data_IF_840374735404
#
_entry.id   IF_840374735404
#
_cell.length_a   1.000
_cell.length_b   1.000
_cell.length_c   1.000
_cell.angle_alpha   90.00
_cell.angle_beta   90.00
_cell.angle_gamma   90.00
#
_symmetry.space_group_name_H-M   'P 1'
#
loop_
_entity.id
_entity.type
_entity.pdbx_description
1 polymer ?
#
# COMPACT_ATOMS: atom_id res chain seq x y z
N UNK A 1 -12.05 -17.15 -27.58
CA UNK A 1 -11.30 -17.33 -26.51
C UNK A 1 -11.39 -16.07 -25.47
N UNK A 2 -11.92 -15.81 -24.54
CA UNK A 2 -11.96 -14.42 -23.41
C UNK A 2 -10.86 -14.75 -22.80
N UNK A 3 -9.94 -13.90 -22.61
CA UNK A 3 -8.13 -13.48 -21.76
C UNK A 3 -8.88 -12.43 -21.00
N UNK A 4 -8.38 -13.39 -19.28
CA UNK A 4 -9.16 -12.24 -18.30
C UNK A 4 -8.34 -11.27 -17.97
N UNK A 5 -8.35 -10.25 -16.95
CA UNK A 5 -6.69 -9.20 -16.77
C UNK A 5 -6.03 -10.05 -15.67
N UNK A 6 -6.32 -11.17 -15.16
CA UNK A 6 -5.63 -11.81 -14.42
C UNK A 6 -4.34 -12.47 -15.46
N UNK A 7 -4.89 -13.16 -16.62
CA UNK A 7 -4.39 -14.22 -17.38
C UNK A 7 -3.16 -13.18 -18.28
N UNK A 8 -3.19 -12.25 -18.01
CA UNK A 8 -2.70 -10.85 -19.22
C UNK A 8 -1.58 -10.75 -18.22
N UNK A 9 -1.88 -10.55 -17.08
CA UNK A 9 -0.56 -10.53 -15.86
C UNK A 9 0.28 -11.19 -15.75
N UNK A 10 -0.13 -12.74 -15.87
CA UNK A 10 0.08 -13.86 -15.76
C UNK A 10 1.36 -13.55 -17.05
N UNK A 11 0.93 -13.90 -18.15
CA UNK A 11 1.72 -13.16 -19.10
C UNK A 11 2.92 -12.33 -18.63
N UNK A 12 2.73 -11.10 -18.83
CA UNK A 12 3.55 -10.38 -18.72
C UNK A 12 4.75 -10.18 -17.15
N UNK A 13 4.09 -11.26 -16.30
CA UNK A 13 4.96 -11.82 -15.75
C UNK A 13 6.37 -13.10 -16.20
N UNK A 14 5.16 -13.70 -16.97
CA UNK A 14 6.90 -14.43 -17.93
C UNK A 14 7.83 -13.74 -19.00
N UNK A 15 6.98 -13.03 -19.55
CA UNK A 15 7.60 -11.85 -20.49
C UNK A 15 8.75 -11.11 -20.09
N UNK A 16 8.94 -10.69 -18.43
CA UNK A 16 9.54 -10.10 -17.39
C UNK A 16 10.51 -11.33 -17.45
N UNK A 17 10.90 -12.29 -17.03
CA UNK A 17 11.91 -13.32 -16.92
C UNK A 17 11.84 -13.86 -18.24
N UNK A 18 11.53 -13.25 -19.32
CA UNK A 18 12.39 -13.46 -20.40
C UNK A 18 12.99 -12.28 -21.25
N UNK A 19 13.20 -11.25 -20.19
CA UNK A 19 13.76 -10.28 -20.44
C UNK A 19 13.07 -9.50 -21.15
N UNK A 20 11.58 -9.53 -21.45
CA UNK A 20 11.34 -8.64 -22.65
C UNK A 20 10.84 -7.25 -22.10
N UNK A 21 10.69 -5.71 -22.92
CA UNK A 21 10.44 -4.78 -22.74
C UNK A 21 8.63 -4.65 -22.39
N UNK A 22 8.77 -3.04 -21.83
CA UNK A 22 7.07 -2.88 -21.74
C UNK A 22 7.01 -2.79 -22.90
N UNK A 23 7.58 -2.43 -23.90
CA UNK A 23 7.28 -1.79 -25.39
C UNK A 23 6.41 -3.27 -26.15
N UNK A 24 7.42 -4.03 -26.11
CA UNK A 24 7.43 -5.24 -26.87
C UNK A 24 6.43 -6.31 -26.53
N UNK A 25 6.27 -6.21 -24.95
CA UNK A 25 4.60 -7.12 -24.38
C UNK A 25 3.87 -6.26 -25.07
N UNK A 26 3.56 -5.15 -25.22
CA UNK A 26 2.64 -4.52 -25.60
C UNK A 26 2.47 -4.30 -26.89
N UNK A 27 2.79 -4.51 -27.95
CA UNK A 27 2.82 -4.66 -29.20
C UNK A 27 2.22 -5.95 -29.46
N UNK A 28 2.71 -6.87 -28.36
CA UNK A 28 2.66 -8.34 -28.62
C UNK A 28 0.99 -8.90 -28.34
N UNK A 29 0.92 -7.82 -27.33
CA UNK A 29 -0.61 -8.05 -26.53
C UNK A 29 -1.59 -7.35 -27.51
N UNK A 30 -1.55 -6.34 -28.33
CA UNK A 30 -2.30 -5.76 -29.39
C UNK A 30 -2.71 -6.63 -30.39
N UNK A 31 -1.41 -7.41 -30.85
CA UNK A 31 -1.69 -8.58 -31.65
C UNK A 31 -2.48 -9.53 -31.51
N UNK A 32 -2.13 -10.21 -30.41
CA UNK A 32 -2.75 -11.36 -29.61
C UNK A 32 -4.70 -11.28 -29.15
N UNK A 33 -4.36 -10.18 -28.27
CA UNK A 33 -5.87 -9.88 -28.06
C UNK A 33 -6.35 -8.06 -28.27
N UNK A 34 -6.21 -7.76 -29.17
CA UNK A 34 -6.59 -6.70 -29.68
C UNK A 34 -7.44 -5.82 -28.78
N UNK A 35 -8.42 -5.58 -28.93
CA UNK A 35 -9.62 -4.52 -28.30
C UNK A 35 -9.39 -4.83 -26.78
N UNK A 36 -9.51 -6.31 -26.14
CA UNK A 36 -9.30 -6.63 -24.87
C UNK A 36 -7.56 -6.49 -24.57
N UNK A 37 -6.82 -5.85 -24.95
CA UNK A 37 -5.92 -5.63 -24.44
C UNK A 37 -6.12 -4.77 -23.01
N UNK A 38 -4.59 -5.07 -22.04
CA UNK A 38 -4.41 -3.94 -20.90
C UNK A 38 -4.02 -2.82 -21.85
N UNK A 39 -4.36 -1.47 -21.35
CA UNK A 39 -3.75 -0.25 -22.19
C UNK A 39 -2.29 -0.65 -21.35
N UNK A 40 -1.53 0.55 -22.42
CA UNK A 40 0.23 0.60 -22.15
C UNK A 40 0.46 0.66 -20.21
N UNK A 41 -0.26 1.47 -19.79
CA UNK A 41 0.21 2.37 -18.67
C UNK A 41 -0.21 1.36 -17.68
N UNK A 42 -0.55 0.66 -17.75
CA UNK A 42 -1.02 -1.15 -17.42
C UNK A 42 -0.17 -2.01 -16.90
N UNK A 43 0.27 -2.22 -18.77
CA UNK A 43 1.61 -3.54 -18.57
C UNK A 43 2.69 -2.75 -17.92
N UNK A 44 3.05 -1.40 -18.58
CA UNK A 44 4.24 -1.25 -17.87
C UNK A 44 4.64 -0.79 -16.36
N UNK A 45 3.37 -0.57 -15.63
CA UNK A 45 3.22 -0.74 -13.94
C UNK A 45 3.47 -2.24 -13.74
N UNK A 46 3.30 -3.06 -14.58
CA UNK A 46 3.42 -4.39 -13.91
C UNK A 46 4.15 -4.79 -14.47
N UNK A 47 4.92 -4.34 -15.38
CA UNK A 47 6.41 -5.04 -15.56
C UNK A 47 7.54 -4.28 -14.80
N UNK A 48 7.29 -2.92 -14.22
CA UNK A 48 8.36 -2.63 -12.85
C UNK A 48 8.08 -3.10 -11.86
N UNK A 49 6.88 -3.65 -11.58
CA UNK A 49 6.23 -4.84 -10.20
C UNK A 49 6.70 -5.49 -9.99
N UNK A 50 6.86 -6.45 -11.27
CA UNK A 50 7.91 -7.65 -11.26
C UNK A 50 9.17 -7.81 -11.60
N UNK A 51 9.69 -6.36 -12.21
CA UNK A 51 11.23 -6.45 -12.46
C UNK A 51 11.54 -6.02 -11.05
N UNK A 52 10.70 -5.16 -9.66
CA UNK A 52 10.63 -5.64 -8.70
C UNK A 52 11.19 -6.58 -7.34
N UNK A 53 10.78 -7.83 -7.95
CA UNK A 53 10.37 -8.48 -7.47
C UNK A 53 8.48 -9.21 -7.37
N UNK A 54 7.86 -8.53 -7.35
CA UNK A 54 6.54 -8.84 -6.82
C UNK A 54 6.32 -10.40 -7.63
N UNK A 55 5.73 -11.26 -6.76
CA UNK A 55 5.60 -12.56 -7.35
C UNK A 55 3.48 -13.04 -7.35
N UNK A 56 2.96 -11.82 -7.02
CA UNK A 56 1.66 -12.00 -7.13
C UNK A 56 0.85 -11.29 -8.51
N UNK A 57 -0.07 -11.70 -8.56
CA UNK A 57 -0.75 -11.09 -10.20
C UNK A 57 -1.86 -10.22 -9.86
N UNK A 58 -3.00 -10.98 -8.27
CA UNK A 58 -3.67 -9.76 -7.91
C UNK A 58 -3.09 -8.88 -7.61
N UNK A 59 -4.46 -7.71 -7.65
CA UNK A 59 -4.50 -6.75 -6.80
C UNK A 59 -4.46 -6.72 -5.64
N UNK A 60 -3.64 -5.73 -4.91
CA UNK A 60 -3.48 -5.99 -3.39
C UNK A 60 -4.98 -5.57 -2.80
N UNK A 61 -4.93 -5.64 -1.80
CA UNK A 61 -6.24 -5.29 -1.02
C UNK A 61 -6.34 -4.05 -0.55
N UNK A 62 -6.63 -3.29 -1.28
CA UNK A 62 -6.45 -1.86 -0.88
C UNK A 62 -7.02 -1.57 0.66
N UNK A 63 -5.99 -1.53 1.80
CA UNK A 63 -6.45 -0.70 2.96
C UNK A 63 -7.43 0.68 2.52
N UNK A 64 -8.64 -0.17 3.01
CA UNK A 64 -9.15 1.28 2.53
C UNK A 64 -8.79 2.51 4.06
N UNK A 65 -9.62 3.88 3.78
CA UNK A 65 -9.72 4.65 4.90
C UNK A 65 -10.05 4.15 6.14
N UNK A 66 -8.91 3.76 7.12
CA UNK A 66 -9.26 4.02 8.35
C UNK A 66 -10.33 4.72 9.18
N UNK A 67 -11.41 4.09 9.52
CA UNK A 67 -12.55 5.14 9.80
C UNK A 67 -13.39 4.92 10.96
N UNK A 68 -12.47 3.97 11.88
CA UNK A 68 -12.91 3.83 13.19
C UNK A 68 -12.13 3.20 14.63
N UNK A 69 -11.20 2.87 14.23
CA UNK A 69 -10.18 2.20 15.22
C UNK A 69 -9.18 3.56 15.53
N UNK A 70 -8.81 4.55 14.94
CA UNK A 70 -8.02 5.89 15.06
C UNK A 70 -8.45 6.67 16.04
N UNK A 71 -9.95 6.54 15.88
CA UNK A 71 -10.63 7.47 16.20
C UNK A 71 -10.91 7.64 18.20
N UNK A 72 -11.23 6.18 18.61
CA UNK A 72 -11.23 6.07 19.75
C UNK A 72 -10.25 6.21 20.42
N UNK A 73 -9.01 5.75 20.16
CA UNK A 73 -7.43 5.93 20.13
C UNK A 73 -7.09 7.05 20.39
N UNK A 74 -7.44 7.92 19.46
CA UNK A 74 -7.22 9.45 19.52
C UNK A 74 -8.16 10.21 20.26
N UNK A 75 -9.33 9.78 20.57
CA UNK A 75 -10.41 10.36 21.37
C UNK A 75 -9.90 9.96 22.71
N UNK A 76 -9.49 8.87 23.47
CA UNK A 76 -8.55 8.40 24.51
C UNK A 76 -7.69 9.41 24.79
N UNK A 77 -6.45 9.73 23.65
CA UNK A 77 -5.22 10.34 23.92
C UNK A 77 -5.79 11.75 24.24
N UNK A 78 -6.52 12.42 23.28
CA UNK A 78 -6.83 13.85 23.11
C UNK A 78 -7.75 13.87 24.83
N UNK A 79 -8.91 13.11 25.24
CA UNK A 79 -9.27 13.38 26.82
C UNK A 79 -7.94 12.80 27.95
N UNK A 80 -6.94 12.27 27.56
CA UNK A 80 -5.99 12.11 28.92
C UNK A 80 -5.30 13.28 28.61
N UNK A 81 -4.56 14.06 27.64
CA UNK A 81 -3.97 14.98 27.10
C UNK A 81 -5.03 16.42 27.71
N UNK A 82 -6.15 16.21 28.04
CA UNK A 82 -7.40 17.25 28.02
C UNK A 82 -7.31 17.29 29.47
N UNK A 83 -7.41 16.22 30.03
CA UNK A 83 -7.23 16.05 31.35
C UNK A 83 -6.00 15.86 32.55
N UNK A 84 -4.67 16.14 31.81
CA UNK A 84 -3.87 16.30 32.47
C UNK A 84 -3.64 17.89 32.30
N UNK A 85 -4.01 18.80 31.33
CA UNK A 85 -3.94 20.30 30.97
C UNK A 85 -4.78 20.68 32.36
N UNK A 86 -5.96 20.25 32.31
CA UNK A 86 -6.82 20.61 33.22
C UNK A 86 -6.12 20.37 34.57
N UNK A 87 -5.81 19.43 35.18
CA UNK A 87 -5.53 19.18 36.24
C UNK A 87 -3.90 20.03 36.81
N UNK A 88 -2.98 20.44 35.71
CA UNK A 88 -2.17 21.32 35.44
C UNK A 88 -2.48 22.63 35.74
N UNK A 89 -3.17 23.42 36.13
CA UNK A 89 -3.77 24.33 36.04
C UNK A 89 -2.17 25.70 37.63
N UNK A 90 -1.00 25.34 36.74
CA UNK A 90 -0.10 26.64 36.85
C UNK A 90 0.78 27.13 35.74
N UNK A 91 0.81 27.94 35.44
CA UNK A 91 1.27 28.83 34.00
C UNK A 91 3.01 28.56 34.28
N UNK A 92 3.22 27.61 33.03
CA UNK A 92 4.37 27.26 33.12
C UNK A 92 4.82 27.11 31.37
N UNK A 93 5.47 27.99 30.40
CA UNK A 93 5.69 28.36 29.49
C UNK A 93 6.68 27.09 28.71
N UNK A 94 6.32 26.91 27.58
CA UNK A 94 7.44 25.92 26.89
C UNK A 94 7.65 24.79 26.66
N UNK A 95 7.46 24.29 25.40
CA UNK A 95 8.09 22.68 24.97
C UNK A 95 8.13 21.35 25.68
N UNK A 96 7.09 20.71 24.87
CA UNK A 96 7.63 19.18 24.91
C UNK A 96 6.31 18.65 24.07
N UNK A 97 6.14 18.81 22.55
CA UNK A 97 5.22 18.48 21.98
C UNK A 97 5.70 17.20 20.87
N UNK A 98 7.33 17.42 20.42
CA UNK A 98 7.84 16.76 19.68
C UNK A 98 8.67 15.92 19.58
N UNK A 99 8.67 14.83 20.93
CA UNK A 99 8.84 13.47 21.28
C UNK A 99 8.09 12.41 20.33
N UNK A 100 6.88 12.31 20.23
CA UNK A 100 6.06 11.18 20.08
C UNK A 100 4.81 11.18 19.14
N UNK A 101 6.20 11.77 18.13
CA UNK A 101 5.17 10.93 16.55
C UNK A 101 5.96 10.17 16.28
N UNK A 102 7.29 9.64 16.50
CA UNK A 102 8.11 8.59 16.63
C UNK A 102 7.92 7.20 16.66
N UNK A 103 7.30 7.00 17.67
CA UNK A 103 7.07 6.21 18.30
C UNK A 103 5.58 5.40 18.48
N UNK A 104 4.84 6.02 17.87
CA UNK A 104 3.59 5.47 16.80
C UNK A 104 3.99 5.24 15.97
N UNK A 105 4.67 5.70 15.06
CA UNK A 105 4.53 5.07 13.18
C UNK A 105 5.59 3.83 13.81
N UNK A 106 6.28 3.52 14.71
CA UNK A 106 7.26 2.47 15.30
C UNK A 106 6.58 1.02 15.38
N UNK A 107 5.97 1.21 16.62
CA UNK A 107 4.70 0.33 17.01
C UNK A 107 3.52 0.05 16.18
N UNK A 108 3.33 0.73 15.24
CA UNK A 108 2.25 0.08 14.12
C UNK A 108 2.80 -0.85 13.13
N UNK A 109 4.50 -0.37 12.94
CA UNK A 109 5.00 -1.47 12.32
C UNK A 109 4.78 -2.94 12.66
N UNK A 110 5.36 -3.19 14.21
CA UNK A 110 5.72 -4.08 14.74
C UNK A 110 3.90 -5.57 14.65
N UNK A 111 3.31 -4.31 15.20
CA UNK A 111 2.19 -5.35 15.29
C UNK A 111 1.47 -5.68 14.47
N UNK A 112 1.66 -5.15 13.24
CA UNK A 112 1.32 -5.48 12.18
C UNK A 112 2.08 -6.43 11.40
N UNK A 113 3.22 -7.19 11.26
CA UNK A 113 4.12 -8.27 11.29
C UNK A 113 3.82 -8.75 12.22
N UNK A 114 3.42 -9.12 12.93
CA UNK A 114 2.82 -10.98 13.99
C UNK A 114 1.42 -11.39 13.81
N UNK A 115 0.65 -10.49 13.00
CA UNK A 115 -0.89 -11.22 12.99
C UNK A 115 -0.86 -12.00 11.66
N UNK A 116 0.09 -12.32 10.69
CA UNK A 116 0.30 -12.66 9.30
C UNK A 116 1.75 -13.07 9.09
N UNK A 117 1.39 -14.31 9.87
CA UNK A 117 2.71 -15.49 9.45
C UNK A 117 1.62 -16.67 9.22
N UNK A 118 1.83 -17.42 8.13
CA UNK A 118 1.48 -18.31 7.74
C UNK A 118 1.87 -19.46 8.61
#
# INVERSE_FOLDING_TARGET
MEVTRVEQRVYIKIAVLRGRNDMECHSEFVEVFGNNTLPYRIVARWVGRFQQGRVSTSDEQHSGRPLSVWTDLARAVIEQLMDEDRRSRQPTRTDRVTHNKRIVLSTLCVLCCHSFAP
#
